data_IF_214817168732
#
_entry.id   IF_214817168732
#
_cell.length_a   1.000
_cell.length_b   1.000
_cell.length_c   1.000
_cell.angle_alpha   90.00
_cell.angle_beta   90.00
_cell.angle_gamma   90.00
#
_symmetry.space_group_name_H-M   'P 1'
#
loop_
_entity.id
_entity.type
_entity.pdbx_description
1 polymer ?
#
# COMPACT_ATOMS: atom_id res chain seq x y z
N UNK A 1 -17.72 2.18 -5.67
CA UNK A 1 -18.02 2.43 -6.85
C UNK A 1 -19.09 2.97 -7.83
N UNK A 2 -18.34 4.14 -8.45
CA UNK A 2 -19.29 5.08 -8.49
C UNK A 2 -19.09 5.22 -10.32
N UNK A 3 -20.56 5.21 -11.20
CA UNK A 3 -20.34 4.78 -12.43
C UNK A 3 -21.19 6.33 -12.87
N UNK A 4 -20.33 6.59 -13.89
CA UNK A 4 -20.62 8.11 -14.35
C UNK A 4 -21.58 8.04 -15.16
N UNK A 5 -22.77 8.84 -15.06
CA UNK A 5 -24.31 8.60 -16.32
C UNK A 5 -24.49 9.98 -16.49
N UNK A 6 -24.76 10.14 -17.70
CA UNK A 6 -25.24 11.28 -18.33
C UNK A 6 -26.03 12.30 -17.94
N UNK A 7 -26.21 13.59 -17.37
CA UNK A 7 -26.91 14.58 -16.54
C UNK A 7 -29.00 14.01 -16.77
N UNK A 8 -29.04 14.06 -18.10
CA UNK A 8 -29.94 13.62 -18.40
C UNK A 8 -30.73 11.70 -18.23
N UNK A 9 -29.73 11.08 -18.04
CA UNK A 9 -30.35 9.95 -18.05
C UNK A 9 -31.76 9.40 -16.84
N UNK A 10 -32.79 8.98 -17.48
CA UNK A 10 -33.90 9.27 -16.25
C UNK A 10 -33.62 7.66 -15.42
N UNK A 11 -32.62 6.87 -15.26
CA UNK A 11 -31.95 5.99 -14.44
C UNK A 11 -31.47 7.03 -12.72
N UNK A 12 -31.15 7.88 -13.26
CA UNK A 12 -30.50 8.77 -12.05
C UNK A 12 -31.77 8.51 -10.87
N UNK A 13 -33.14 9.08 -11.05
CA UNK A 13 -34.04 8.93 -10.37
C UNK A 13 -34.26 7.93 -9.82
N UNK A 14 -34.04 6.60 -10.45
CA UNK A 14 -34.42 5.35 -9.99
C UNK A 14 -32.84 4.86 -8.83
N UNK A 15 -32.13 4.71 -9.25
CA UNK A 15 -30.54 4.78 -8.68
C UNK A 15 -30.40 5.62 -7.44
N UNK A 16 -30.85 6.83 -7.51
CA UNK A 16 -30.80 7.72 -6.11
C UNK A 16 -32.10 7.24 -4.83
N UNK A 17 -33.04 6.90 -5.64
CA UNK A 17 -33.71 5.96 -4.54
C UNK A 17 -33.70 4.57 -3.68
N UNK A 18 -32.39 3.97 -4.82
CA UNK A 18 -31.51 3.03 -4.30
C UNK A 18 -30.56 3.06 -3.41
N UNK A 19 -30.42 4.27 -2.99
CA UNK A 19 -29.11 4.57 -2.04
C UNK A 19 -27.69 4.78 -2.54
N UNK A 20 -27.67 4.58 -4.26
CA UNK A 20 -26.71 4.23 -4.83
C UNK A 20 -26.38 5.93 -5.48
N UNK A 21 -24.94 6.24 -4.91
CA UNK A 21 -24.85 8.14 -5.24
C UNK A 21 -24.28 8.55 -6.16
N UNK A 22 -25.04 8.62 -7.30
CA UNK A 22 -25.15 9.47 -8.68
C UNK A 22 -24.33 10.88 -8.00
N UNK A 23 -23.15 10.88 -8.71
CA UNK A 23 -22.33 12.10 -8.73
C UNK A 23 -23.02 12.69 -10.24
N UNK A 24 -22.88 14.01 -10.65
CA UNK A 24 -22.70 14.95 -11.42
C UNK A 24 -21.21 15.19 -12.33
N UNK A 25 -21.41 14.75 -13.35
CA UNK A 25 -20.23 14.90 -14.21
C UNK A 25 -19.24 15.84 -14.23
N UNK A 26 -19.50 16.86 -13.81
CA UNK A 26 -18.61 18.29 -13.24
C UNK A 26 -18.10 18.36 -12.19
N UNK A 27 -17.83 17.15 -11.31
CA UNK A 27 -16.67 16.77 -10.32
C UNK A 27 -16.55 15.40 -9.99
N UNK A 28 -16.56 14.91 -11.17
CA UNK A 28 -15.31 14.18 -11.78
C UNK A 28 -14.61 14.29 -12.40
N UNK A 29 -13.77 14.86 -13.14
CA UNK A 29 -12.67 15.43 -13.58
C UNK A 29 -11.86 16.41 -13.06
N UNK A 30 -12.19 16.78 -11.59
CA UNK A 30 -11.53 17.86 -10.78
C UNK A 30 -11.24 16.90 -9.45
N UNK A 31 -11.40 15.60 -9.20
CA UNK A 31 -10.59 15.16 -8.37
C UNK A 31 -8.92 15.48 -8.27
N UNK A 32 -8.59 16.73 -7.83
CA UNK A 32 -7.12 16.46 -7.60
C UNK A 32 -6.48 15.93 -6.09
N UNK A 33 -6.94 14.37 -6.37
CA UNK A 33 -6.43 13.95 -5.21
C UNK A 33 -5.26 13.51 -5.43
N UNK A 34 -3.97 13.57 -4.61
CA UNK A 34 -3.17 13.05 -4.80
C UNK A 34 -2.87 11.76 -4.37
N UNK A 35 -1.96 10.92 -5.19
CA UNK A 35 -1.89 9.62 -4.61
C UNK A 35 -1.47 9.57 -2.86
N UNK A 36 -1.88 8.21 -2.27
CA UNK A 36 -1.51 8.28 -0.86
C UNK A 36 -0.26 7.62 -1.28
N UNK A 37 0.96 7.84 -0.39
CA UNK A 37 2.05 7.23 -0.30
C UNK A 37 2.01 6.51 0.86
N UNK A 38 2.11 4.83 0.58
CA UNK A 38 2.74 4.13 1.57
C UNK A 38 3.69 3.46 1.84
N UNK A 39 4.26 3.46 2.80
CA UNK A 39 5.64 2.38 3.16
C UNK A 39 5.26 1.15 3.68
N UNK A 40 6.05 0.28 2.82
CA UNK A 40 5.81 -1.10 3.56
C UNK A 40 7.16 -1.86 4.18
N UNK A 41 7.12 -1.78 5.52
CA UNK A 41 8.19 -2.54 5.57
C UNK A 41 7.92 -4.05 6.24
N UNK A 42 8.40 -4.95 5.16
CA UNK A 42 8.77 -6.13 4.58
C UNK A 42 9.64 -6.98 5.67
N UNK A 43 8.80 -7.72 6.76
CA UNK A 43 9.70 -8.46 7.74
C UNK A 43 9.59 -9.84 7.48
N UNK A 44 8.70 -10.05 6.78
CA UNK A 44 8.34 -11.94 6.26
C UNK A 44 9.51 -12.41 5.38
N UNK A 45 9.94 -13.78 5.78
CA UNK A 45 10.15 -14.10 4.93
C UNK A 45 10.07 -14.86 3.31
N UNK A 46 8.98 -15.14 3.37
CA UNK A 46 8.21 -14.75 2.17
C UNK A 46 7.80 -13.65 1.33
N UNK A 47 8.93 -13.08 0.74
CA UNK A 47 8.64 -11.42 0.67
C UNK A 47 7.62 -11.67 -0.24
N UNK A 48 7.63 -12.03 -1.83
CA UNK A 48 6.65 -12.14 -2.89
C UNK A 48 5.12 -12.18 -2.95
N UNK A 49 5.09 -13.50 -1.65
CA UNK A 49 3.75 -13.75 -1.09
C UNK A 49 2.97 -12.67 -0.38
N UNK A 50 3.90 -12.12 0.24
CA UNK A 50 3.22 -11.17 1.55
C UNK A 50 3.05 -9.87 0.76
N UNK A 51 3.78 -9.24 -0.40
CA UNK A 51 3.74 -8.35 -1.15
C UNK A 51 2.19 -8.21 -1.93
N UNK A 52 2.38 -9.78 -2.47
CA UNK A 52 1.00 -9.53 -3.34
C UNK A 52 -0.39 -9.98 -2.41
N UNK A 53 -0.30 -10.33 -1.42
CA UNK A 53 -1.30 -10.34 -0.22
C UNK A 53 -1.62 -8.86 0.51
N UNK A 54 -0.87 -8.03 0.40
CA UNK A 54 -0.98 -6.88 0.80
C UNK A 54 -1.43 -5.89 -0.26
N UNK A 55 -0.48 -5.42 -1.20
CA UNK A 55 -1.64 -5.25 -2.51
C UNK A 55 -2.41 -5.79 -3.14
N UNK A 56 -2.80 -6.37 -2.90
CA UNK A 56 -4.34 -7.29 -3.41
C UNK A 56 -5.31 -6.13 -2.44
N UNK A 57 -5.08 -6.32 -1.27
CA UNK A 57 -6.12 -5.02 -0.21
C UNK A 57 -6.23 -3.76 -0.85
N UNK A 58 -4.76 -3.56 -0.69
CA UNK A 58 -4.47 -2.50 -0.89
C UNK A 58 -5.09 -1.47 -2.45
N UNK A 59 -4.96 -2.18 -3.34
CA UNK A 59 -5.84 -2.55 -4.72
C UNK A 59 -7.06 -2.53 -4.86
N UNK A 60 -7.78 -2.44 -3.83
CA UNK A 60 -9.10 -2.68 -3.51
C UNK A 60 -10.05 -1.84 -3.28
N UNK A 61 -9.40 -0.04 -3.59
CA UNK A 61 -9.82 0.84 -3.26
C UNK A 61 -10.00 1.70 -4.63
N UNK A 62 -10.76 3.09 -4.54
CA UNK A 62 -11.06 4.02 -5.40
C UNK A 62 -9.64 5.06 -5.38
N UNK A 63 -8.94 5.29 -4.49
CA UNK A 63 -7.57 6.22 -4.23
C UNK A 63 -6.59 5.39 -5.02
N UNK A 64 -5.84 6.77 -5.44
CA UNK A 64 -4.60 6.09 -6.26
C UNK A 64 -3.37 6.30 -4.86
N UNK A 65 -2.92 4.95 -4.93
CA UNK A 65 -2.15 4.78 -3.94
C UNK A 65 -0.54 4.03 -4.38
N UNK A 66 0.31 4.73 -3.53
CA UNK A 66 2.22 4.78 -4.85
C UNK A 66 2.17 4.04 -3.37
N UNK A 67 3.31 2.43 -3.35
CA UNK A 67 3.38 1.72 -2.50
C UNK A 67 5.10 1.84 -2.79
N UNK A 68 5.95 1.90 -1.49
CA UNK A 68 7.52 1.72 -1.38
C UNK A 68 7.58 0.60 -0.48
N UNK A 69 8.24 -0.60 -1.00
CA UNK A 69 8.96 -1.35 -0.46
C UNK A 69 10.20 -0.95 0.36
N UNK A 70 10.03 -1.30 1.63
CA UNK A 70 11.14 -0.78 2.95
C UNK A 70 12.12 -2.15 3.04
N UNK A 71 13.08 -2.49 3.28
CA UNK A 71 13.83 -3.33 4.17
C UNK A 71 14.84 -3.25 4.98
N UNK A 72 15.32 -3.54 5.64
CA UNK A 72 16.31 -3.18 6.56
C UNK A 72 17.67 -3.78 6.02
N UNK A 73 18.55 -3.22 6.46
CA UNK A 73 20.05 -2.99 5.91
C UNK A 73 20.97 -4.24 6.67
N UNK A 74 20.70 -4.57 7.59
CA UNK A 74 21.66 -5.71 8.26
C UNK A 74 20.84 -7.32 8.10
N UNK A 75 19.65 -7.75 7.62
CA UNK A 75 19.09 -8.51 7.46
C UNK A 75 18.63 -9.21 5.92
N UNK A 76 19.66 -10.22 5.58
CA UNK A 76 19.97 -11.40 4.27
C UNK A 76 18.40 -11.79 4.20
N UNK A 77 17.59 -11.69 3.71
CA UNK A 77 16.60 -12.67 3.15
C UNK A 77 17.04 -13.78 2.74
N UNK A 78 16.77 -15.13 2.90
CA UNK A 78 17.17 -16.54 2.64
C UNK A 78 16.52 -16.67 1.55
N UNK A 79 14.79 -16.66 1.23
CA UNK A 79 14.24 -17.06 0.86
C UNK A 79 13.66 -16.29 -0.33
N UNK A 80 14.29 -14.49 -0.74
CA UNK A 80 13.98 -13.81 -1.94
C UNK A 80 15.37 -13.64 -2.89
N UNK A 81 15.36 -13.52 -4.31
CA UNK A 81 16.49 -13.35 -4.63
C UNK A 81 16.68 -12.09 -4.84
N UNK A 82 18.40 -12.08 -4.79
CA UNK A 82 18.55 -10.09 -4.53
C UNK A 82 18.72 -9.28 -5.45
N UNK A 83 18.22 -9.77 -7.06
CA UNK A 83 17.87 -8.60 -7.78
C UNK A 83 16.93 -8.61 -7.36
N UNK A 84 15.36 -9.17 -6.65
CA UNK A 84 14.33 -8.61 -6.25
C UNK A 84 14.34 -7.73 -5.49
N UNK A 85 15.13 -7.79 -4.02
CA UNK A 85 15.67 -6.45 -3.65
C UNK A 85 16.14 -5.65 -4.58
N UNK A 86 16.75 -5.58 -5.09
CA UNK A 86 18.23 -4.32 -5.04
C UNK A 86 16.75 -3.58 -6.55
N UNK A 87 15.98 -4.16 -6.99
CA UNK A 87 15.21 -3.80 -8.19
C UNK A 87 14.07 -2.82 -6.96
N UNK A 88 13.50 -3.67 -6.33
CA UNK A 88 12.35 -3.17 -5.80
C UNK A 88 12.43 -2.12 -4.23
N UNK A 89 13.37 -2.51 -3.41
CA UNK A 89 13.45 -2.41 -1.96
C UNK A 89 14.32 -1.02 -2.17
N UNK A 90 13.75 -0.29 -0.89
CA UNK A 90 14.83 0.78 -0.70
C UNK A 90 15.04 0.63 1.01
N UNK A 91 16.10 1.20 1.61
CA UNK A 91 16.67 1.00 2.96
C UNK A 91 16.08 2.14 3.56
N UNK A 92 15.62 2.45 4.64
CA UNK A 92 15.25 3.06 5.68
C UNK A 92 16.30 4.38 5.19
N UNK A 93 17.80 4.75 5.27
CA UNK A 93 18.29 5.60 4.87
C UNK A 93 18.20 6.29 3.39
N UNK A 94 17.53 5.81 2.08
CA UNK A 94 16.49 6.11 1.05
C UNK A 94 15.37 7.02 1.06
N UNK A 95 14.52 6.54 1.97
CA UNK A 95 13.39 7.15 2.29
C UNK A 95 12.94 7.60 3.62
N UNK A 96 13.99 8.04 4.23
CA UNK A 96 14.05 9.21 5.65
C UNK A 96 13.77 10.66 5.70
N UNK A 97 14.05 10.63 4.23
CA UNK A 97 13.79 12.31 3.93
C UNK A 97 12.67 12.39 3.47
N UNK A 98 12.07 11.31 2.74
CA UNK A 98 10.51 11.33 2.29
C UNK A 98 9.26 10.94 3.18
N UNK A 99 8.16 11.53 2.92
CA UNK A 99 6.70 11.53 3.70
C UNK A 99 5.62 10.81 3.49
N UNK A 100 5.41 9.48 4.33
CA UNK A 100 4.36 8.86 4.15
C UNK A 100 2.99 9.11 4.95
N UNK A 101 1.86 8.61 3.95
CA UNK A 101 0.78 8.56 4.53
C UNK A 101 0.11 7.71 5.62
N UNK A 102 0.65 6.61 5.25
CA UNK A 102 1.22 5.50 6.17
C UNK A 102 2.71 4.57 5.81
N UNK A 103 2.80 3.79 6.96
CA UNK A 103 3.55 2.75 7.28
C UNK A 103 2.86 1.32 7.60
N UNK A 104 3.08 0.18 6.92
CA UNK A 104 2.75 -0.77 7.15
C UNK A 104 4.20 -1.91 7.60
N UNK A 105 4.19 -2.12 9.15
CA UNK A 105 5.36 -3.07 9.36
C UNK A 105 4.62 -4.22 9.29
N UNK A 106 5.54 -5.36 8.86
CA UNK A 106 4.60 -6.81 8.41
C UNK A 106 5.47 -7.77 9.57
N UNK A 107 4.06 -8.76 9.86
CA UNK A 107 4.77 -9.65 11.10
C UNK A 107 6.46 -10.35 10.95
N UNK A 108 6.69 -10.64 11.68
CA UNK A 108 8.39 -11.42 11.35
C UNK A 108 8.38 -12.35 12.25
N UNK A 109 9.36 -13.65 11.48
CA UNK A 109 9.13 -15.51 12.53
C UNK A 109 10.25 -14.94 13.64
N UNK A 110 9.96 -14.50 14.26
CA UNK A 110 10.94 -13.76 15.95
C UNK A 110 10.87 -13.90 17.32
N UNK A 111 9.42 -14.74 17.27
CA UNK A 111 8.53 -14.51 18.48
C UNK A 111 8.77 -15.52 19.54
N UNK A 112 9.85 -16.09 19.30
CA UNK A 112 10.68 -16.95 20.45
C UNK A 112 12.05 -16.80 20.73
N UNK A 113 12.40 -14.89 20.14
CA UNK A 113 13.83 -15.01 20.89
C UNK A 113 13.33 -13.20 21.27
N UNK A 114 13.75 -12.91 22.62
CA UNK A 114 13.82 -11.51 23.17
C UNK A 114 14.35 -10.58 21.73
N UNK A 115 13.46 -9.03 22.09
CA UNK A 115 13.62 -8.29 21.18
C UNK A 115 14.60 -7.74 21.04
N UNK A 116 15.86 -7.92 22.09
CA UNK A 116 17.35 -7.48 22.09
C UNK A 116 18.40 -8.17 21.62
N UNK A 117 17.78 -9.42 21.38
CA UNK A 117 18.24 -10.36 20.39
C UNK A 117 17.80 -10.46 19.09
N UNK A 118 16.78 -9.71 18.72
CA UNK A 118 16.65 -9.66 16.97
C UNK A 118 17.38 -9.11 16.33
N UNK A 119 18.26 -9.65 15.13
CA UNK A 119 19.06 -9.29 14.37
C UNK A 119 19.11 -7.67 13.88
N UNK A 120 17.61 -7.50 13.80
CA UNK A 120 17.67 -5.59 12.99
C UNK A 120 17.08 -4.96 13.77
N UNK A 121 16.88 -5.46 15.19
CA UNK A 121 16.19 -4.71 16.72
C UNK A 121 16.39 -3.30 16.53
N UNK A 122 18.05 -2.45 16.53
CA UNK A 122 18.36 -1.49 16.15
C UNK A 122 18.11 -0.71 15.09
N UNK A 123 17.67 -1.58 13.71
CA UNK A 123 16.90 -0.53 13.02
C UNK A 123 15.38 -0.33 13.13
N UNK A 124 14.59 -0.64 13.85
CA UNK A 124 13.26 -0.77 13.94
C UNK A 124 13.17 0.54 15.00
#
# INVERSE_FOLDING_TARGET
>A
MSIIIPNELPAKEILSSENVFVMPELRAIHQDIRPLQIAILNLMPTKIVTETQLLRLLGNTSLQVEVTLVRTNSHQSKNTPEEHLLAFYKTFNEIRTQKFDALIITGAPVEHLPFEEVDYWKEL
#
